data_IF_906972218484
#
_entry.id   IF_906972218484
#
_cell.length_a   1.000
_cell.length_b   1.000
_cell.length_c   1.000
_cell.angle_alpha   90.00
_cell.angle_beta   90.00
_cell.angle_gamma   90.00
#
_symmetry.space_group_name_H-M   'P 1'
#
loop_
_entity.id
_entity.type
_entity.pdbx_description
1 polymer ?
#
# COMPACT_ATOMS: atom_id res chain seq x y z
N UNK A 1 15.08 1.82 1.97
CA UNK A 1 15.50 2.66 1.00
C UNK A 1 14.29 2.72 -0.15
N UNK A 2 13.46 4.22 -0.01
CA UNK A 2 12.64 4.24 -1.02
C UNK A 2 13.11 4.22 -2.04
N UNK A 3 12.43 3.29 -2.81
CA UNK A 3 12.39 2.77 -4.96
C UNK A 3 12.34 4.66 -5.23
N UNK A 4 13.73 4.40 -5.62
CA UNK A 4 13.80 5.74 -6.58
C UNK A 4 12.90 5.83 -7.68
N UNK A 5 12.90 7.21 -7.88
CA UNK A 5 11.36 7.51 -8.72
C UNK A 5 11.77 6.60 -10.31
N UNK A 6 11.30 5.48 -10.46
CA UNK A 6 11.80 5.19 -12.04
C UNK A 6 11.06 5.67 -12.78
N UNK A 7 11.83 6.30 -14.25
CA UNK A 7 10.94 7.24 -14.78
C UNK A 7 9.80 6.49 -15.17
N UNK A 8 8.71 7.13 -15.65
CA UNK A 8 7.27 6.28 -15.62
C UNK A 8 6.36 5.55 -14.72
N UNK A 9 6.69 5.94 -13.43
CA UNK A 9 6.26 5.21 -12.26
C UNK A 9 5.97 6.37 -11.68
N UNK A 10 4.51 6.28 -10.80
CA UNK A 10 4.24 7.18 -9.69
C UNK A 10 4.27 6.33 -8.54
N UNK A 11 5.08 7.54 -7.63
CA UNK A 11 4.80 6.85 -6.03
C UNK A 11 3.97 7.62 -5.16
N UNK A 12 3.02 6.67 -4.62
CA UNK A 12 1.91 7.07 -3.42
C UNK A 12 2.15 6.28 -2.19
N UNK A 13 2.25 7.74 -1.49
CA UNK A 13 2.99 7.37 -0.19
C UNK A 13 1.98 7.67 1.25
N UNK A 14 1.22 6.76 1.83
CA UNK A 14 0.12 7.34 2.88
C UNK A 14 1.01 6.66 4.42
N UNK A 15 0.99 7.92 4.84
CA UNK A 15 1.35 8.31 6.59
C UNK A 15 0.02 7.49 7.38
N UNK A 16 0.02 6.63 8.34
CA UNK A 16 -0.62 6.06 9.28
C UNK A 16 0.12 6.11 10.91
N UNK A 17 -0.57 6.89 11.89
CA UNK A 17 -0.28 6.40 12.93
C UNK A 17 -0.28 5.10 13.88
N UNK A 18 -1.26 4.68 13.34
CA UNK A 18 -1.88 3.43 13.69
C UNK A 18 -0.61 2.32 13.71
N UNK A 19 -0.55 1.19 14.71
CA UNK A 19 0.25 0.38 14.95
C UNK A 19 0.28 -1.02 13.74
N UNK A 20 -1.52 -1.40 13.27
CA UNK A 20 -1.74 -2.04 13.01
C UNK A 20 -0.81 -2.43 11.21
N UNK A 21 -0.66 -3.59 10.92
CA UNK A 21 -0.09 -3.57 9.76
C UNK A 21 -1.47 -3.69 8.59
N UNK A 22 -1.29 -3.24 7.20
CA UNK A 22 -2.77 -3.65 6.47
C UNK A 22 -2.16 -5.12 5.74
N UNK A 23 -3.38 -5.69 5.90
CA UNK A 23 -3.41 -7.22 5.40
C UNK A 23 -4.21 -7.40 4.11
N UNK A 24 -3.83 -7.91 3.19
CA UNK A 24 -4.43 -8.41 1.81
C UNK A 24 -5.58 -9.60 2.34
N UNK A 25 -6.58 -9.34 2.03
CA UNK A 25 -7.38 -10.14 2.72
C UNK A 25 -8.43 -10.73 1.11
N UNK A 26 -8.84 -11.70 0.92
CA UNK A 26 -9.91 -12.53 0.50
C UNK A 26 -11.33 -11.91 1.09
N UNK A 27 -11.86 -11.20 0.25
CA UNK A 27 -12.92 -10.83 0.48
C UNK A 27 -14.18 -11.47 -0.24
N UNK A 28 -15.09 -12.40 0.07
CA UNK A 28 -16.25 -12.95 -0.21
C UNK A 28 -17.02 -11.97 -1.04
N UNK A 29 -18.24 -12.69 -2.09
CA UNK A 29 -18.57 -11.80 -3.56
C UNK A 29 -19.54 -10.93 -3.08
N UNK A 30 -19.84 -10.95 -2.07
CA UNK A 30 -21.32 -10.20 -1.22
C UNK A 30 -20.48 -9.29 -0.13
N UNK A 31 -19.49 -9.24 0.15
CA UNK A 31 -18.82 -8.70 1.13
C UNK A 31 -18.83 -7.17 0.58
N UNK A 32 -19.16 -6.38 2.06
CA UNK A 32 -19.44 -4.42 1.48
C UNK A 32 -17.69 -4.12 1.96
N UNK A 33 -17.05 -4.35 2.76
CA UNK A 33 -15.20 -4.20 2.61
C UNK A 33 -14.27 -4.81 2.50
N UNK A 34 -12.99 -4.41 3.20
CA UNK A 34 -11.60 -6.02 2.78
C UNK A 34 -11.25 -5.91 1.80
N UNK A 35 -12.00 -5.54 0.14
CA UNK A 35 -10.96 -5.61 -1.06
C UNK A 35 -10.35 -4.34 -1.43
N UNK A 36 -10.06 -3.15 -1.13
CA UNK A 36 -9.08 -2.20 -1.26
C UNK A 36 -7.73 -2.55 -1.04
N UNK A 37 -7.32 -3.50 -0.29
CA UNK A 37 -5.89 -3.72 -0.47
C UNK A 37 -5.63 -4.69 -1.80
N UNK A 38 -6.46 -5.69 -1.74
CA UNK A 38 -6.40 -6.44 -2.77
C UNK A 38 -6.58 -6.09 -4.57
N UNK A 39 -7.39 -4.95 -4.33
CA UNK A 39 -7.60 -3.62 -5.22
C UNK A 39 -6.92 -3.53 -5.73
N UNK A 40 -5.55 -2.75 -4.66
CA UNK A 40 -4.34 -2.23 -4.75
C UNK A 40 -3.03 -3.32 -5.67
N UNK A 41 -3.33 -4.38 -4.62
CA UNK A 41 -2.43 -5.34 -5.53
C UNK A 41 -1.99 -5.39 -6.78
N UNK A 42 -3.67 -5.53 -7.31
CA UNK A 42 -3.74 -6.13 -8.63
C UNK A 42 -3.64 -4.63 -10.07
N UNK A 43 -3.24 -3.59 -9.24
CA UNK A 43 -3.27 -2.48 -10.06
C UNK A 43 -1.57 -1.77 -10.37
N UNK A 44 -0.96 -2.21 -8.84
CA UNK A 44 0.61 -1.83 -8.76
C UNK A 44 1.56 -2.29 -9.04
N UNK A 45 2.57 -2.11 -9.74
CA UNK A 45 3.53 -2.54 -10.27
C UNK A 45 4.89 -3.66 -8.35
N UNK A 46 4.26 -2.59 -7.90
CA UNK A 46 4.63 -3.08 -6.57
C UNK A 46 3.97 -1.82 -5.47
N UNK A 47 4.20 -2.59 -4.45
CA UNK A 47 3.63 -2.31 -2.99
C UNK A 47 4.78 -2.34 -1.47
N UNK A 48 4.76 -1.87 -0.43
CA UNK A 48 5.05 -2.42 0.98
C UNK A 48 4.65 -1.48 2.01
N UNK A 49 5.16 -1.42 3.06
CA UNK A 49 5.15 -1.17 4.18
C UNK A 49 5.97 -1.03 4.58
N UNK A 50 7.28 0.32 5.29
CA UNK A 50 7.91 1.13 5.84
C UNK A 50 7.34 1.56 7.44
N UNK A 51 7.81 1.01 8.44
CA UNK A 51 7.36 1.48 9.64
C UNK A 51 8.12 2.80 9.85
N UNK A 52 7.28 3.70 10.86
CA UNK A 52 8.00 4.89 10.74
C UNK A 52 9.09 4.89 12.89
N UNK A 53 10.04 5.75 12.63
CA UNK A 53 10.27 6.06 13.92
C UNK A 53 9.43 6.50 15.08
N UNK A 54 9.39 6.01 15.89
CA UNK A 54 8.29 6.62 16.82
C UNK A 54 6.59 6.38 16.99
N UNK A 55 6.84 5.34 15.73
CA UNK A 55 5.24 4.44 15.72
C UNK A 55 4.35 4.87 14.53
N UNK A 56 3.55 4.63 14.15
CA UNK A 56 3.00 4.17 12.83
C UNK A 56 3.72 3.53 11.45
N UNK A 57 3.17 3.98 10.52
CA UNK A 57 4.01 3.56 9.10
C UNK A 57 3.35 4.18 8.11
N UNK A 58 4.73 3.92 7.36
CA UNK A 58 4.05 4.80 5.78
C UNK A 58 3.55 3.21 4.73
N UNK A 59 2.11 3.36 4.15
CA UNK A 59 2.53 2.19 3.09
C UNK A 59 2.06 2.80 1.68
N UNK A 60 3.38 2.46 0.75
CA UNK A 60 3.82 2.66 -0.06
C UNK A 60 3.27 2.15 -1.89
N UNK A 61 3.00 2.40 -2.74
CA UNK A 61 2.61 1.56 -3.91
C UNK A 61 3.03 2.50 -4.96
N UNK A 62 4.16 1.63 -6.14
CA UNK A 62 4.52 2.34 -7.47
C UNK A 62 3.53 1.80 -8.22
N UNK A 63 3.17 2.68 -9.12
CA UNK A 63 1.67 2.10 -10.38
C UNK A 63 2.61 2.74 -11.63
N UNK A 64 1.99 2.76 -12.53
CA UNK A 64 2.72 3.66 -14.19
C UNK A 64 1.75 4.73 -14.36
N UNK A 65 1.79 5.57 -14.92
CA UNK A 65 1.42 7.25 -14.89
C UNK A 65 -0.05 7.34 -15.36
#
# INVERSE_FOLDING_TARGET
MLPEADEGLVLIEVSDDGSGLPVVREAGGDALCGRGLLLVVQLVMDWGVRPLDGGGKVVWARCAR
#
